data_IF_293697619514
#
_entry.id   IF_293697619514
#
_cell.length_a   1.000
_cell.length_b   1.000
_cell.length_c   1.000
_cell.angle_alpha   90.00
_cell.angle_beta   90.00
_cell.angle_gamma   90.00
#
_symmetry.space_group_name_H-M   'P 1'
#
loop_
_entity.id
_entity.type
_entity.pdbx_description
1 polymer ?
#
# COMPACT_ATOMS: atom_id res chain seq x y z
N UNK A 1 2.70 14.56 -8.02
CA UNK A 1 2.60 14.08 -9.94
C UNK A 1 1.93 12.79 -9.32
N UNK A 2 0.89 12.99 -9.92
CA UNK A 2 0.18 11.71 -10.83
C UNK A 2 0.83 11.03 -11.80
N UNK A 3 0.43 10.14 -12.19
CA UNK A 3 0.64 8.81 -13.26
C UNK A 3 0.44 9.74 -14.47
N UNK A 4 -0.26 10.65 -14.44
CA UNK A 4 -1.10 11.46 -15.81
C UNK A 4 -0.20 12.50 -15.96
N UNK A 5 0.42 12.94 -14.88
CA UNK A 5 0.96 14.50 -14.77
C UNK A 5 2.67 14.08 -15.17
N UNK A 6 2.72 12.58 -14.81
CA UNK A 6 4.17 12.25 -15.25
C UNK A 6 4.40 12.09 -16.95
N UNK A 7 3.33 11.23 -16.94
CA UNK A 7 2.82 11.08 -18.69
C UNK A 7 3.08 12.18 -19.19
N UNK A 8 2.16 12.75 -19.17
CA UNK A 8 2.27 14.35 -19.68
C UNK A 8 3.42 15.06 -19.94
N UNK A 9 4.73 15.31 -19.03
CA UNK A 9 5.78 15.89 -18.87
C UNK A 9 6.47 15.24 -19.63
N UNK A 10 6.82 13.66 -19.97
CA UNK A 10 7.45 13.41 -21.16
C UNK A 10 7.38 13.61 -22.43
N UNK A 11 5.45 13.24 -22.44
CA UNK A 11 5.37 13.56 -23.91
C UNK A 11 5.88 15.54 -24.20
N UNK A 12 5.69 16.25 -23.52
CA UNK A 12 5.86 17.24 -23.84
C UNK A 12 7.62 17.80 -24.03
N UNK A 13 8.24 16.69 -23.71
CA UNK A 13 10.20 16.91 -23.36
C UNK A 13 10.39 17.62 -22.48
N UNK A 14 9.28 17.71 -21.34
CA UNK A 14 10.08 18.12 -20.12
C UNK A 14 10.78 17.40 -19.49
N UNK A 15 10.57 15.94 -19.38
CA UNK A 15 11.64 15.21 -18.76
C UNK A 15 11.69 13.67 -19.58
N UNK A 16 13.13 12.80 -19.67
CA UNK A 16 13.01 11.75 -20.41
C UNK A 16 12.37 10.82 -20.17
N UNK A 17 12.29 10.57 -18.87
CA UNK A 17 11.71 9.59 -18.20
C UNK A 17 10.93 9.83 -16.71
N UNK A 18 9.77 8.72 -16.82
CA UNK A 18 8.87 8.74 -15.47
C UNK A 18 8.89 7.58 -15.18
N UNK A 19 9.12 7.57 -13.69
CA UNK A 19 9.00 6.71 -12.25
C UNK A 19 6.94 6.51 -12.09
N UNK A 20 6.56 5.71 -12.95
CA UNK A 20 5.34 5.38 -12.15
C UNK A 20 4.71 3.81 -11.55
N UNK A 21 3.83 4.33 -10.91
CA UNK A 21 3.31 2.92 -10.13
C UNK A 21 2.16 2.31 -10.74
N UNK A 22 2.16 1.08 -11.10
CA UNK A 22 1.01 0.41 -11.29
C UNK A 22 0.99 -0.19 -12.96
N UNK A 23 0.23 -0.48 -13.55
CA UNK A 23 0.34 -1.31 -15.13
C UNK A 23 -0.45 0.09 -15.94
N UNK A 24 0.56 0.52 -17.04
CA UNK A 24 -0.38 1.73 -17.88
C UNK A 24 -0.36 1.03 -19.40
N UNK A 25 -0.97 0.97 -20.18
CA UNK A 25 -0.85 1.26 -21.46
C UNK A 25 -1.42 1.99 -22.26
N UNK A 26 -0.48 2.62 -22.44
CA UNK A 26 -0.42 4.03 -23.95
C UNK A 26 0.60 3.13 -24.61
N UNK A 27 0.27 3.45 -25.83
CA UNK A 27 1.19 2.82 -26.62
C UNK A 27 1.76 4.33 -27.48
N UNK A 28 2.22 4.90 -27.17
CA UNK A 28 2.78 6.62 -27.46
C UNK A 28 4.39 5.96 -26.36
N UNK A 29 4.01 5.10 -25.00
CA UNK A 29 5.29 4.97 -24.49
C UNK A 29 5.66 3.74 -24.34
N UNK A 30 7.24 3.45 -24.17
CA UNK A 30 7.68 1.87 -24.20
C UNK A 30 7.51 2.36 -22.49
N UNK A 31 7.63 0.90 -21.90
CA UNK A 31 7.51 1.02 -20.44
C UNK A 31 8.54 -0.36 -19.90
N UNK A 32 9.13 -0.29 -18.95
CA UNK A 32 10.02 -1.41 -18.43
C UNK A 32 9.44 -0.98 -17.21
N UNK A 33 9.65 -2.47 -16.20
CA UNK A 33 9.27 -2.65 -15.22
C UNK A 33 10.77 -3.25 -14.74
N UNK A 34 11.39 -1.59 -13.28
CA UNK A 34 12.09 -1.38 -12.73
C UNK A 34 12.51 -2.05 -11.26
N UNK A 35 11.35 -2.00 -11.11
CA UNK A 35 11.29 -2.64 -9.38
C UNK A 35 9.75 -3.35 -9.43
N UNK A 36 9.97 -3.99 -8.45
CA UNK A 36 8.59 -4.43 -7.72
C UNK A 36 8.52 -4.92 -6.05
N UNK A 37 7.45 -3.41 -5.58
CA UNK A 37 7.60 -3.93 -4.28
C UNK A 37 6.73 -4.98 -3.39
N UNK A 38 7.24 -5.50 -2.16
CA UNK A 38 6.71 -6.48 -1.82
C UNK A 38 6.09 -5.79 -0.98
N UNK A 39 4.53 -6.11 -0.40
CA UNK A 39 3.79 -5.46 0.65
C UNK A 39 3.76 -6.44 1.31
N UNK A 40 4.26 -6.30 2.97
CA UNK A 40 4.24 -6.75 3.89
C UNK A 40 3.22 -6.34 4.95
N UNK A 41 2.39 -7.65 5.83
CA UNK A 41 1.85 -7.14 6.72
C UNK A 41 2.66 -6.74 8.36
N UNK A 42 2.71 -5.28 8.66
CA UNK A 42 3.86 -4.75 9.81
C UNK A 42 2.89 -5.00 11.02
N UNK A 43 3.14 -5.26 12.30
CA UNK A 43 2.37 -5.06 13.57
C UNK A 43 3.77 -4.64 14.49
N UNK A 44 3.96 -4.22 15.59
CA UNK A 44 4.62 -4.04 16.81
C UNK A 44 5.01 -5.22 17.27
N UNK A 45 5.69 -5.51 17.89
CA UNK A 45 6.30 -7.07 18.59
C UNK A 45 5.49 -6.76 20.11
N UNK A 46 4.69 -6.06 20.54
CA UNK A 46 3.86 -5.89 21.15
C UNK A 46 2.34 -6.06 20.92
N UNK A 47 1.84 -5.96 19.81
CA UNK A 47 0.61 -6.27 19.36
C UNK A 47 0.64 -7.66 19.38
N UNK A 48 -0.69 -8.17 19.81
CA UNK A 48 -1.27 -9.63 20.32
C UNK A 48 -1.24 -9.98 18.89
N UNK A 49 -0.59 -10.10 18.03
CA UNK A 49 -0.58 -11.28 16.61
C UNK A 49 0.72 -12.16 16.92
N UNK A 50 0.70 -13.66 16.57
CA UNK A 50 1.64 -14.22 16.43
C UNK A 50 2.94 -14.04 15.09
N UNK A 51 3.27 -14.30 15.11
CA UNK A 51 4.34 -14.02 13.91
C UNK A 51 4.09 -15.10 12.44
N UNK A 52 2.72 -15.99 13.19
CA UNK A 52 2.16 -16.90 11.98
C UNK A 52 0.66 -16.61 12.13
N UNK A 53 -0.26 -15.78 12.04
CA UNK A 53 -1.58 -15.30 12.56
C UNK A 53 -2.17 -15.48 11.56
N UNK A 54 -3.48 -16.49 11.99
CA UNK A 54 -4.56 -17.00 11.07
C UNK A 54 -5.11 -15.96 10.39
N UNK A 55 -6.02 -16.58 9.34
CA UNK A 55 -6.76 -15.88 9.03
C UNK A 55 -7.89 -15.30 9.55
N UNK A 56 -8.51 -16.12 10.29
CA UNK A 56 -9.59 -15.47 11.80
C UNK A 56 -8.65 -14.25 12.20
N UNK A 57 -7.51 -14.58 13.02
CA UNK A 57 -6.91 -13.63 13.66
C UNK A 57 -6.83 -12.28 13.38
N UNK A 58 -6.58 -12.15 12.00
CA UNK A 58 -6.34 -10.72 10.82
C UNK A 58 -7.70 -10.16 10.68
N UNK A 59 -8.83 -11.30 10.67
CA UNK A 59 -10.12 -10.46 10.44
C UNK A 59 -10.17 -9.62 11.73
N UNK A 60 -10.09 -10.10 12.62
CA UNK A 60 -10.31 -9.53 14.09
C UNK A 60 -8.93 -8.17 14.32
N UNK A 61 -8.07 -8.29 13.45
CA UNK A 61 -7.02 -7.31 13.72
C UNK A 61 -7.67 -5.88 13.41
N UNK A 62 -7.05 -4.92 14.54
CA UNK A 62 -7.35 -3.23 13.58
C UNK A 62 -6.32 -3.67 12.69
N UNK A 63 -7.08 -2.72 11.75
CA UNK A 63 -5.82 -2.72 10.34
C UNK A 63 -5.49 -1.13 9.92
N UNK A 64 -4.46 -0.65 10.74
CA UNK A 64 -4.12 0.80 10.36
C UNK A 64 -3.47 1.45 8.86
N UNK A 65 -4.62 2.01 7.86
CA UNK A 65 -3.92 2.27 6.86
C UNK A 65 -3.73 3.73 6.20
N UNK A 66 -3.73 4.21 5.17
CA UNK A 66 -3.45 5.22 4.54
C UNK A 66 -5.28 5.76 4.27
N UNK A 67 -5.53 6.93 3.83
CA UNK A 67 -7.07 7.12 3.43
C UNK A 67 -7.19 6.26 2.45
N UNK A 68 -9.01 6.76 2.29
CA UNK A 68 -9.40 6.17 0.98
C UNK A 68 -9.16 6.93 -0.12
N UNK A 69 -8.70 6.44 -1.88
CA UNK A 69 -8.42 6.85 -2.80
C UNK A 69 -6.95 6.85 -2.62
N UNK A 70 -6.31 6.68 -1.93
CA UNK A 70 -4.89 6.91 -2.09
C UNK A 70 -4.29 5.46 -2.86
N UNK A 71 -2.90 5.48 -3.44
CA UNK A 71 -2.57 4.40 -4.35
C UNK A 71 -2.27 3.27 -2.94
N UNK A 72 -1.80 3.50 -2.23
CA UNK A 72 -0.94 2.59 -0.91
C UNK A 72 -2.57 2.43 -0.45
N UNK A 73 -3.47 2.91 -0.06
CA UNK A 73 -4.70 2.20 0.56
C UNK A 73 -5.58 1.11 -0.85
N UNK A 74 -5.32 1.63 -2.12
CA UNK A 74 -5.50 0.46 -2.84
C UNK A 74 -4.99 -0.77 -2.78
N UNK A 75 -3.75 -0.59 -2.68
CA UNK A 75 -2.60 -1.87 -2.32
C UNK A 75 -2.66 -2.63 -1.14
N UNK A 76 -3.42 -2.04 0.04
CA UNK A 76 -3.85 -2.85 1.12
C UNK A 76 -5.00 -3.68 0.66
N UNK A 77 -5.87 -2.80 -0.04
CA UNK A 77 -7.26 -3.48 0.07
C UNK A 77 -7.12 -4.61 -0.82
N UNK A 78 -6.03 -4.32 -2.28
CA UNK A 78 -6.10 -5.55 -2.91
C UNK A 78 -5.69 -6.62 -2.06
N UNK A 79 -4.43 -6.71 -1.27
CA UNK A 79 -3.88 -7.59 -0.98
C UNK A 79 -4.62 -8.55 0.19
N UNK A 80 -5.25 -7.18 1.04
CA UNK A 80 -6.72 -7.99 1.69
C UNK A 80 -7.76 -9.40 1.20
N UNK A 81 -8.30 -8.27 0.27
CA UNK A 81 -8.34 -9.21 -0.73
C UNK A 81 -8.34 -10.50 -1.33
N UNK A 82 -7.16 -10.70 -1.46
CA UNK A 82 -6.94 -11.74 -2.30
C UNK A 82 -5.80 -12.91 -1.38
N UNK A 83 -5.98 -12.62 0.04
CA UNK A 83 -5.83 -13.23 0.90
C UNK A 83 -6.91 -13.93 1.56
N UNK A 84 -8.47 -13.80 1.02
CA UNK A 84 -9.60 -14.00 1.48
C UNK A 84 -10.58 -13.16 2.43
N UNK A 85 -10.00 -12.25 2.73
CA UNK A 85 -10.38 -11.26 3.56
C UNK A 85 -11.47 -9.84 3.11
N UNK A 86 -12.93 -9.73 3.19
CA UNK A 86 -13.87 -8.57 3.36
C UNK A 86 -13.08 -7.42 3.70
N UNK A 87 -12.82 -6.72 3.21
CA UNK A 87 -12.42 -5.21 3.86
C UNK A 87 -13.12 -5.00 4.64
N UNK A 88 -14.95 -4.82 4.12
CA UNK A 88 -15.95 -4.23 4.96
C UNK A 88 -16.40 -5.21 6.34
N UNK A 89 -15.40 -6.04 6.58
CA UNK A 89 -15.84 -6.36 7.83
C UNK A 89 -14.69 -6.38 8.68
N UNK A 90 -13.88 -5.65 8.16
CA UNK A 90 -12.37 -5.17 9.31
C UNK A 90 -12.18 -3.91 9.66
N UNK A 91 -12.07 -3.90 11.18
CA UNK A 91 -11.25 -2.72 12.02
C UNK A 91 -10.77 -1.85 11.32
N UNK A 92 -11.29 -0.87 10.36
CA UNK A 92 -9.97 -0.10 9.64
C UNK A 92 -9.93 1.16 10.74
N UNK A 93 -8.31 1.39 10.66
CA UNK A 93 -8.08 2.92 11.05
C UNK A 93 -7.57 3.70 10.44
N UNK A 94 -7.98 4.39 9.89
CA UNK A 94 -7.42 5.51 8.11
C UNK A 94 -6.82 6.70 8.56
N UNK A 95 -5.57 6.82 8.50
CA UNK A 95 -5.41 8.50 8.38
C UNK A 95 -4.18 8.51 7.40
N UNK A 96 -4.51 10.22 7.00
CA UNK A 96 -3.58 10.82 5.72
C UNK A 96 -2.10 11.39 5.93
N UNK A 97 -1.63 10.92 6.69
CA UNK A 97 -0.24 11.22 7.40
C UNK A 97 0.85 10.17 7.15
N UNK A 98 1.82 9.51 6.70
CA UNK A 98 2.85 8.79 6.49
C UNK A 98 3.35 8.69 7.85
N UNK A 99 3.40 9.28 8.18
CA UNK A 99 4.52 9.23 9.69
C UNK A 99 3.63 8.77 11.08
N UNK A 100 2.13 9.39 11.09
CA UNK A 100 1.11 8.57 11.85
C UNK A 100 0.77 6.98 12.07
N UNK A 101 0.60 7.32 10.43
CA UNK A 101 0.66 5.38 9.79
C UNK A 101 1.90 4.60 10.58
N UNK A 102 3.00 4.80 10.73
CA UNK A 102 4.37 4.49 10.86
C UNK A 102 4.43 4.52 12.38
N UNK A 103 3.98 5.50 13.02
CA UNK A 103 3.93 6.06 14.37
C UNK A 103 2.59 4.73 14.92
N UNK A 104 1.65 4.68 14.56
CA UNK A 104 0.42 3.84 15.00
C UNK A 104 1.04 2.55 15.10
N UNK A 105 1.54 2.06 14.09
CA UNK A 105 1.61 0.81 14.01
C UNK A 105 2.83 0.75 14.98
N UNK A 106 3.90 1.36 15.05
CA UNK A 106 5.09 1.00 16.14
C UNK A 106 4.39 1.15 17.19
N UNK A 107 3.54 1.84 17.66
CA UNK A 107 2.94 1.77 19.39
C UNK A 107 1.52 1.03 19.27
N UNK A 108 1.66 0.04 18.42
CA UNK A 108 0.58 -1.47 18.48
C UNK A 108 -0.75 -0.72 18.58
N UNK A 109 -1.33 -0.18 17.87
CA UNK A 109 -2.87 0.66 17.50
C UNK A 109 -3.39 -0.27 16.15
N UNK A 110 -2.27 -1.65 16.01
CA UNK A 110 -2.70 -2.26 14.92
C UNK A 110 -1.58 -2.87 14.10
N UNK A 111 -2.32 -3.71 12.91
CA UNK A 111 -1.74 -4.06 12.07
C UNK A 111 -1.57 -3.23 10.68
N UNK A 112 -0.93 -2.84 9.94
CA UNK A 112 -0.04 -2.14 8.86
C UNK A 112 -0.07 -3.03 7.23
N UNK A 113 0.48 -2.69 6.36
CA UNK A 113 1.15 -3.07 5.22
C UNK A 113 1.93 -2.27 4.46
N UNK A 114 3.04 -2.14 4.82
CA UNK A 114 4.18 -1.48 4.05
C UNK A 114 5.26 -2.41 2.88
N UNK A 115 5.31 -1.63 2.14
CA UNK A 115 6.68 -2.12 0.91
C UNK A 115 7.95 -2.72 1.99
N UNK A 116 8.13 -3.45 1.72
CA UNK A 116 9.38 -3.93 2.32
C UNK A 116 10.64 -3.41 1.67
N UNK A 117 10.86 -2.29 2.39
CA UNK A 117 12.38 -1.30 2.08
C UNK A 117 13.64 -2.68 2.07
N UNK A 118 14.26 -2.69 0.96
CA UNK A 118 15.52 -3.44 0.73
C UNK A 118 16.69 -2.65 0.98
#
# INVERSE_FOLDING_TARGET
MTTKEALDSVEKGECDIALIEGKVSDPVFTYAVFAQDEMLPVAASTYPLIQNATLAELAEATWVMREEGCMMRQHAESFIQSIGLPIERLHILSTNNNHLLKQSIKNGLGVGLLPRFH
#
